data_IF_889026811171
#
_entry.id   IF_889026811171
#
_cell.length_a   1.000
_cell.length_b   1.000
_cell.length_c   1.000
_cell.angle_alpha   90.00
_cell.angle_beta   90.00
_cell.angle_gamma   90.00
#
_symmetry.space_group_name_H-M   'P 1'
#
loop_
_entity.id
_entity.type
_entity.pdbx_description
1 polymer ?
#
# COMPACT_ATOMS: atom_id res chain seq x y z
N UNK A 1 -15.98 -23.90 -79.57
CA UNK A 1 -15.33 -22.34 -78.91
C UNK A 1 -14.39 -21.67 -78.61
N UNK A 2 -14.78 -20.83 -77.80
CA UNK A 2 -13.85 -19.22 -77.63
C UNK A 2 -13.52 -19.42 -76.35
N UNK A 3 -12.02 -19.95 -76.52
CA UNK A 3 -11.26 -19.03 -74.93
C UNK A 3 -11.44 -17.36 -75.37
N UNK A 4 -11.16 -16.36 -74.03
CA UNK A 4 -11.10 -16.51 -72.59
C UNK A 4 -11.06 -15.16 -72.80
N UNK A 5 -11.55 -14.83 -71.30
CA UNK A 5 -10.44 -14.10 -70.36
C UNK A 5 -11.54 -14.14 -68.94
N UNK A 6 -10.85 -14.40 -67.65
CA UNK A 6 -11.22 -14.98 -66.58
C UNK A 6 -10.90 -13.09 -65.48
N UNK A 7 -12.04 -12.59 -64.85
CA UNK A 7 -12.02 -11.23 -64.81
C UNK A 7 -11.49 -11.43 -63.57
N UNK A 8 -10.42 -10.61 -63.94
CA UNK A 8 -9.77 -9.98 -62.52
C UNK A 8 -10.33 -9.87 -61.30
N UNK A 9 -9.63 -10.52 -59.99
CA UNK A 9 -10.54 -10.49 -58.76
C UNK A 9 -10.04 -9.27 -58.31
N UNK A 10 -10.39 -8.17 -58.18
CA UNK A 10 -10.23 -7.02 -57.43
C UNK A 10 -10.01 -7.00 -56.50
N UNK A 11 -8.52 -7.10 -55.86
CA UNK A 11 -7.87 -6.91 -54.37
C UNK A 11 -8.44 -5.80 -53.88
N UNK A 12 -9.07 -5.75 -53.15
CA UNK A 12 -9.50 -5.15 -51.96
C UNK A 12 -8.68 -3.86 -51.00
N UNK A 13 -8.41 -2.55 -51.97
CA UNK A 13 -7.57 -1.92 -50.82
C UNK A 13 -7.62 -1.85 -49.63
N UNK A 14 -6.88 -2.01 -49.12
CA UNK A 14 -7.57 -2.20 -47.16
C UNK A 14 -8.11 -0.30 -47.06
N UNK A 15 -8.39 -0.43 -46.25
CA UNK A 15 -9.41 1.00 -45.85
C UNK A 15 -7.99 1.91 -44.90
N UNK A 16 -7.72 2.84 -45.42
CA UNK A 16 -6.57 3.41 -44.77
C UNK A 16 -6.91 3.75 -42.81
N UNK A 17 -5.90 2.97 -42.11
CA UNK A 17 -5.69 2.90 -40.74
C UNK A 17 -5.50 4.56 -40.12
N UNK A 18 -6.85 4.33 -39.27
CA UNK A 18 -7.25 5.34 -38.38
C UNK A 18 -6.50 6.16 -37.84
N UNK A 19 -6.27 7.14 -37.55
CA UNK A 19 -5.11 8.11 -36.90
C UNK A 19 -5.12 7.87 -35.19
N UNK A 20 -4.11 8.06 -34.68
CA UNK A 20 -4.01 8.11 -33.49
C UNK A 20 -5.66 8.55 -32.48
N UNK A 21 -5.48 10.02 -33.19
CA UNK A 21 -6.76 10.96 -32.75
C UNK A 21 -7.90 10.64 -33.07
N UNK A 22 -8.14 9.75 -34.22
CA UNK A 22 -9.44 9.27 -34.70
C UNK A 22 -9.33 8.08 -33.83
N UNK A 23 -8.36 7.34 -33.25
CA UNK A 23 -8.61 5.79 -32.59
C UNK A 23 -8.98 6.13 -30.82
N UNK A 24 -8.38 7.10 -30.69
CA UNK A 24 -9.08 7.76 -29.06
C UNK A 24 -10.11 8.63 -29.23
N UNK A 25 -10.46 9.44 -30.02
CA UNK A 25 -12.01 9.84 -30.40
C UNK A 25 -13.07 8.74 -30.12
N UNK A 26 -12.83 7.73 -31.05
CA UNK A 26 -13.87 6.03 -31.27
C UNK A 26 -14.02 5.96 -29.48
N UNK A 27 -12.73 5.71 -29.37
CA UNK A 27 -12.36 4.75 -27.73
C UNK A 27 -13.09 5.70 -26.56
N UNK A 28 -13.32 7.05 -26.69
CA UNK A 28 -13.27 7.70 -25.70
C UNK A 28 -15.16 7.43 -25.44
N UNK A 29 -15.47 7.70 -27.21
CA UNK A 29 -16.76 7.56 -27.01
C UNK A 29 -17.81 6.22 -26.52
N UNK A 30 -16.94 5.09 -27.02
CA UNK A 30 -17.52 4.24 -26.16
C UNK A 30 -17.31 3.65 -24.93
N UNK A 31 -16.81 4.35 -24.19
CA UNK A 31 -16.04 4.31 -23.10
C UNK A 31 -17.39 5.01 -22.09
N UNK A 32 -17.75 6.21 -22.71
CA UNK A 32 -18.69 7.07 -22.35
C UNK A 32 -19.90 6.44 -22.09
N UNK A 33 -20.51 6.24 -23.65
CA UNK A 33 -21.06 5.41 -23.90
C UNK A 33 -21.55 3.65 -22.67
N UNK A 34 -20.70 3.49 -22.38
CA UNK A 34 -20.91 2.56 -21.38
C UNK A 34 -20.75 3.16 -19.73
N UNK A 35 -20.75 3.80 -19.80
CA UNK A 35 -20.76 5.09 -17.83
C UNK A 35 -19.26 4.69 -17.58
N UNK A 36 -18.54 4.85 -18.28
CA UNK A 36 -17.16 4.46 -17.61
C UNK A 36 -16.61 6.15 -17.40
N UNK A 37 -16.80 6.33 -15.96
CA UNK A 37 -15.71 7.65 -15.46
C UNK A 37 -14.09 7.62 -16.63
N UNK A 38 -13.69 8.88 -16.02
CA UNK A 38 -12.19 9.12 -16.75
C UNK A 38 -11.68 8.35 -17.80
N UNK A 39 -13.01 8.21 -18.82
CA UNK A 39 -12.95 7.67 -20.57
C UNK A 39 -11.80 8.03 -21.26
N UNK A 40 -11.58 9.65 -21.39
CA UNK A 40 -10.02 10.49 -21.88
C UNK A 40 -8.81 9.75 -21.69
N UNK A 41 -8.94 9.76 -20.25
CA UNK A 41 -6.93 9.54 -19.58
C UNK A 41 -7.20 7.86 -19.89
N UNK A 42 -8.38 7.01 -19.41
CA UNK A 42 -8.31 5.44 -19.91
C UNK A 42 -7.97 5.13 -21.02
N UNK A 43 -8.63 5.71 -22.30
CA UNK A 43 -8.26 5.95 -23.64
C UNK A 43 -6.79 6.16 -24.05
N UNK A 44 -6.32 6.96 -23.87
CA UNK A 44 -4.93 7.52 -23.73
C UNK A 44 -4.08 6.56 -23.27
N UNK A 45 -4.26 6.09 -21.65
CA UNK A 45 -3.54 5.11 -21.36
C UNK A 45 -3.19 3.86 -21.79
N UNK A 46 -4.47 3.31 -22.85
CA UNK A 46 -4.19 2.23 -23.20
C UNK A 46 -3.76 1.97 -24.33
N UNK A 47 -4.42 3.24 -25.12
CA UNK A 47 -3.58 3.16 -27.09
C UNK A 47 -1.91 3.61 -26.32
N UNK A 48 -1.45 4.56 -25.58
CA UNK A 48 0.25 4.54 -24.98
C UNK A 48 0.74 3.50 -25.13
N UNK A 49 -0.22 2.40 -24.32
CA UNK A 49 0.51 0.91 -23.69
C UNK A 49 0.66 -0.33 -25.00
N UNK A 50 -0.64 0.27 -25.70
CA UNK A 50 -0.36 -0.62 -26.78
C UNK A 50 0.65 -0.39 -28.02
N UNK A 51 0.74 0.77 -28.46
CA UNK A 51 1.40 1.53 -29.10
C UNK A 51 3.65 1.59 -28.16
N UNK A 52 3.43 1.21 -26.79
CA UNK A 52 4.79 1.32 -26.37
C UNK A 52 5.51 2.44 -26.16
N UNK A 53 4.26 3.38 -26.30
CA UNK A 53 4.82 5.07 -26.22
C UNK A 53 4.63 5.96 -24.86
N UNK A 54 5.08 6.52 -24.84
CA UNK A 54 4.76 7.32 -23.40
C UNK A 54 3.53 8.46 -24.10
N UNK A 55 2.78 8.68 -23.26
CA UNK A 55 1.57 9.30 -23.74
C UNK A 55 1.18 10.95 -24.05
N UNK A 56 2.75 11.40 -23.77
CA UNK A 56 2.54 12.95 -23.79
C UNK A 56 3.55 12.87 -25.60
N UNK A 57 4.28 11.62 -25.54
CA UNK A 57 4.64 11.41 -27.40
C UNK A 57 3.71 11.07 -28.29
N UNK A 58 2.55 10.56 -27.84
CA UNK A 58 1.28 10.20 -28.41
C UNK A 58 0.12 11.13 -28.61
N UNK A 59 0.35 12.07 -27.52
CA UNK A 59 -1.07 13.56 -27.94
C UNK A 59 0.17 14.39 -28.74
N UNK A 60 1.29 14.23 -28.73
CA UNK A 60 1.93 15.25 -29.73
C UNK A 60 1.53 15.12 -31.37
N UNK A 61 1.74 13.91 -31.33
CA UNK A 61 1.77 12.84 -32.81
C UNK A 61 0.69 12.38 -32.78
N UNK A 62 -0.37 13.12 -32.51
CA UNK A 62 -1.84 12.13 -33.00
C UNK A 62 -2.53 11.84 -34.41
N UNK A 63 -1.88 12.80 -35.57
CA UNK A 63 -2.09 12.42 -36.77
C UNK A 63 -0.99 11.00 -37.18
N UNK A 64 -0.32 10.48 -36.67
CA UNK A 64 0.15 9.06 -36.55
C UNK A 64 -0.30 7.87 -37.05
N UNK A 65 -0.39 7.01 -37.90
CA UNK A 65 -1.73 5.56 -38.39
C UNK A 65 -1.37 5.05 -37.08
N UNK A 66 -2.55 4.64 -36.43
CA UNK A 66 -2.67 2.85 -35.88
C UNK A 66 -2.74 2.17 -36.29
N UNK A 67 -1.71 0.92 -37.13
CA UNK A 67 -1.45 0.38 -37.77
C UNK A 67 -1.24 -1.31 -37.11
N UNK A 68 -1.30 -2.11 -37.67
CA UNK A 68 -0.59 -3.59 -37.22
C UNK A 68 -0.56 -4.09 -35.95
N UNK A 69 0.20 -4.91 -35.44
CA UNK A 69 -0.16 -4.78 -33.90
C UNK A 69 -0.24 -4.15 -33.05
N UNK A 70 -0.14 -2.86 -33.11
CA UNK A 70 -0.82 -2.06 -32.11
C UNK A 70 -1.98 -1.80 -32.07
N UNK A 71 -2.86 -2.24 -32.97
CA UNK A 71 -4.29 -1.79 -33.76
C UNK A 71 -5.24 -2.69 -32.94
N UNK A 72 -4.49 -4.12 -33.28
CA UNK A 72 -4.68 -5.28 -32.20
C UNK A 72 -4.80 -4.99 -31.16
N UNK A 73 -3.84 -4.70 -30.26
CA UNK A 73 -3.49 -4.78 -28.56
C UNK A 73 -4.23 -3.78 -27.74
N UNK A 74 -4.42 -2.62 -28.74
CA UNK A 74 -5.66 -1.31 -28.36
C UNK A 74 -7.38 -2.05 -28.37
N UNK A 75 -7.37 -2.50 -29.39
CA UNK A 75 -8.68 -2.88 -29.40
C UNK A 75 -9.20 -4.22 -28.45
N UNK A 76 -8.05 -5.11 -27.92
CA UNK A 76 -8.17 -6.01 -26.97
C UNK A 76 -8.50 -5.40 -25.51
N UNK A 77 -7.33 -4.75 -25.45
CA UNK A 77 -7.53 -3.50 -23.90
C UNK A 77 -8.65 -2.59 -23.76
N UNK A 78 -9.43 -2.09 -24.79
CA UNK A 78 -10.54 -1.25 -25.03
C UNK A 78 -11.70 -2.08 -25.08
N UNK A 79 -11.80 -3.35 -25.20
CA UNK A 79 -12.46 -4.38 -24.69
C UNK A 79 -12.70 -4.80 -23.71
N UNK A 80 -11.55 -5.20 -23.26
CA UNK A 80 -11.38 -5.34 -21.27
C UNK A 80 -11.83 -4.22 -20.67
N UNK A 81 -11.43 -3.43 -21.21
CA UNK A 81 -12.52 -1.76 -20.38
C UNK A 81 -13.53 -1.87 -20.36
N UNK A 82 -14.08 -2.04 -21.58
CA UNK A 82 -15.90 -1.72 -21.76
C UNK A 82 -16.13 -3.19 -20.95
N UNK A 83 -15.57 -4.26 -20.51
CA UNK A 83 -16.18 -5.02 -19.56
C UNK A 83 -15.71 -4.57 -18.26
N UNK A 84 -15.60 -3.22 -18.19
CA UNK A 84 -15.38 -3.08 -16.67
C UNK A 84 -14.18 -3.25 -15.90
N UNK A 85 -13.51 -3.89 -16.38
CA UNK A 85 -12.10 -4.35 -15.93
C UNK A 85 -10.92 -3.06 -15.62
N UNK A 86 -10.54 -2.36 -14.72
CA UNK A 86 -9.86 -1.70 -14.33
C UNK A 86 -8.87 -0.89 -15.53
N UNK A 87 -8.04 0.03 -15.38
CA UNK A 87 -6.88 0.19 -16.83
C UNK A 87 -5.64 -0.65 -16.05
N UNK A 88 -5.45 -0.57 -14.53
CA UNK A 88 -4.02 -1.00 -14.17
C UNK A 88 -3.96 -2.31 -14.46
N UNK A 89 -5.41 -3.22 -14.17
CA UNK A 89 -5.16 -4.75 -14.26
C UNK A 89 -5.31 -4.97 -15.90
N UNK A 90 -5.48 -4.51 -17.02
CA UNK A 90 -5.80 -4.45 -17.93
C UNK A 90 -3.44 -4.42 -18.84
N UNK A 91 -3.35 -3.13 -18.14
CA UNK A 91 -2.24 -3.09 -17.95
C UNK A 91 -0.73 -3.52 -17.08
N UNK A 92 -1.41 -4.54 -16.14
CA UNK A 92 -0.77 -4.75 -15.24
C UNK A 92 0.21 -3.98 -14.13
N UNK A 93 0.15 -2.47 -14.21
CA UNK A 93 0.70 -1.51 -13.59
C UNK A 93 -0.06 -0.48 -13.25
N UNK A 94 0.49 0.35 -11.95
CA UNK A 94 -0.30 1.42 -11.37
C UNK A 94 1.00 2.40 -10.90
N UNK A 95 0.74 3.59 -11.12
CA UNK A 95 1.27 4.66 -10.36
C UNK A 95 1.18 4.90 -9.37
N UNK A 96 2.11 5.26 -8.37
CA UNK A 96 1.47 5.28 -6.93
C UNK A 96 2.51 6.12 -6.17
N UNK A 97 2.04 7.75 -5.84
CA UNK A 97 3.07 8.35 -5.27
C UNK A 97 4.40 7.97 -6.14
N UNK A 98 4.32 8.54 -7.47
CA UNK A 98 5.36 8.58 -8.57
C UNK A 98 6.25 7.02 -8.78
N UNK A 99 5.84 6.38 -8.16
CA UNK A 99 6.52 4.87 -8.34
C UNK A 99 5.55 3.56 -9.46
N UNK A 100 6.05 3.47 -10.26
CA UNK A 100 5.37 2.65 -11.26
C UNK A 100 5.40 1.14 -10.24
N UNK A 101 4.32 0.58 -9.90
CA UNK A 101 3.95 -0.78 -9.28
C UNK A 101 3.62 -1.65 -9.88
N UNK A 102 3.66 -2.99 -10.13
CA UNK A 102 2.85 -3.82 -10.67
C UNK A 102 1.67 -5.00 -9.90
N UNK A 103 0.82 -4.65 -10.22
CA UNK A 103 -0.37 -4.95 -9.61
C UNK A 103 -1.05 -6.51 -10.63
N UNK A 104 -1.76 -7.08 -10.00
CA UNK A 104 -2.04 -8.38 -10.11
C UNK A 104 -3.44 -8.41 -9.20
N UNK A 105 -4.29 -9.48 -10.00
CA UNK A 105 -5.39 -10.61 -9.21
C UNK A 105 -4.96 -10.93 -7.22
N UNK A 106 -4.19 -10.56 -7.11
CA UNK A 106 -3.50 -10.83 -5.63
C UNK A 106 -3.31 -10.26 -4.86
N UNK A 107 -3.58 -8.49 -5.67
CA UNK A 107 -3.12 -7.52 -4.54
C UNK A 107 -4.52 -6.33 -4.88
N UNK A 108 -4.27 -5.52 -3.58
CA UNK A 108 -5.34 -4.33 -4.28
C UNK A 108 -4.52 -3.49 -4.78
N UNK A 109 -5.37 -3.21 -6.13
CA UNK A 109 -5.14 -1.84 -6.76
C UNK A 109 -4.76 -0.24 -5.88
N UNK A 110 -3.52 0.31 -5.87
CA UNK A 110 -3.71 1.58 -4.91
C UNK A 110 -4.62 2.39 -5.73
N UNK A 111 -5.11 3.15 -4.11
CA UNK A 111 -5.82 3.96 -4.32
C UNK A 111 -5.33 5.44 -4.01
N UNK A 112 -5.72 6.69 -5.01
CA UNK A 112 -4.90 7.54 -4.82
C UNK A 112 -5.17 8.34 -3.28
N UNK A 113 -6.01 7.49 -2.24
CA UNK A 113 -7.28 7.92 -1.11
C UNK A 113 -6.01 7.61 -0.06
N UNK A 114 -5.50 6.49 -0.47
CA UNK A 114 -4.32 5.99 0.31
C UNK A 114 -2.72 6.93 0.77
N UNK A 115 -2.30 7.62 -0.43
CA UNK A 115 -1.63 8.53 -0.03
C UNK A 115 -2.00 9.69 0.72
N UNK A 116 -2.97 10.06 1.80
CA UNK A 116 -3.12 10.60 2.85
C UNK A 116 -2.16 9.91 3.56
N UNK A 117 -1.89 8.44 3.53
CA UNK A 117 -1.35 7.45 4.78
C UNK A 117 0.04 8.52 4.83
N UNK A 118 0.90 8.16 3.10
CA UNK A 118 2.06 8.58 3.09
C UNK A 118 2.70 9.98 3.52
N UNK A 119 1.49 10.77 3.37
CA UNK A 119 1.59 12.57 3.40
C UNK A 119 1.52 12.49 5.05
N UNK A 120 0.83 12.11 5.90
CA UNK A 120 0.25 11.73 7.44
C UNK A 120 1.71 11.04 7.86
N UNK A 121 2.19 10.43 7.62
CA UNK A 121 3.32 9.45 8.06
C UNK A 121 5.03 10.43 7.70
N UNK A 122 5.07 10.83 6.60
CA UNK A 122 5.75 11.80 6.22
C UNK A 122 6.25 13.07 6.89
N UNK A 123 5.07 13.33 7.16
CA UNK A 123 5.16 14.72 8.80
C UNK A 123 5.21 14.37 9.88
N UNK A 124 5.22 12.47 9.95
CA UNK A 124 5.58 12.63 11.67
C UNK A 124 6.82 12.51 11.70
N UNK A 125 7.60 11.87 10.22
CA UNK A 125 8.90 11.28 10.50
C UNK A 125 9.90 12.46 10.57
N UNK A 126 9.08 13.66 10.03
CA UNK A 126 10.09 15.10 10.03
C UNK A 126 10.23 14.94 11.25
N UNK A 127 12.47 16.09 11.06
CA UNK A 127 13.05 16.28 12.56
C UNK A 127 13.38 14.66 13.12
N UNK A 128 12.67 13.58 12.98
CA UNK A 128 13.34 12.65 13.31
C UNK A 128 14.92 12.19 13.20
N UNK A 129 15.89 12.15 13.99
CA UNK A 129 17.40 11.71 14.20
C UNK A 129 17.83 10.45 14.01
N UNK A 130 18.28 9.85 13.34
CA UNK A 130 18.41 8.31 13.25
C UNK A 130 17.84 7.78 11.76
N UNK A 131 18.16 6.46 12.19
CA UNK A 131 17.30 5.38 11.22
C UNK A 131 16.21 5.16 11.62
N UNK A 132 14.74 5.49 10.70
CA UNK A 132 13.48 5.50 10.92
C UNK A 132 13.00 3.83 10.41
N UNK A 133 12.75 3.22 11.09
CA UNK A 133 12.71 1.75 10.90
C UNK A 133 10.57 1.63 10.95
N UNK A 134 10.37 1.18 9.73
CA UNK A 134 8.81 1.18 9.13
C UNK A 134 7.95 -0.28 9.43
N UNK A 135 6.86 -0.18 9.78
CA UNK A 135 6.04 -1.76 9.24
C UNK A 135 4.90 -1.54 8.39
N UNK A 136 4.49 -2.54 7.60
CA UNK A 136 3.02 -2.27 6.98
C UNK A 136 2.46 -3.51 6.59
N UNK A 137 1.54 -3.41 7.31
CA UNK A 137 0.75 -4.12 7.76
C UNK A 137 -0.69 -4.51 6.68
N UNK A 138 -0.75 -5.69 5.99
CA UNK A 138 -1.55 -6.03 4.86
C UNK A 138 -0.57 -5.56 4.01
N UNK A 139 0.53 -4.80 3.95
CA UNK A 139 1.44 -4.48 2.83
C UNK A 139 1.49 -4.77 0.57
N UNK A 140 0.53 -5.59 1.06
CA UNK A 140 -0.56 -6.44 -0.91
C UNK A 140 0.55 -5.97 -1.36
N UNK A 141 0.02 -4.88 -2.58
CA UNK A 141 1.52 -4.79 -3.18
C UNK A 141 2.74 -3.96 -3.10
N UNK A 142 2.66 -3.79 -1.86
CA UNK A 142 4.19 -3.02 -0.79
C UNK A 142 3.70 -1.46 -1.37
N UNK A 143 2.43 -0.43 -1.90
CA UNK A 143 2.53 0.80 -1.69
C UNK A 143 2.98 1.87 -1.06
N UNK A 144 2.47 1.21 0.07
CA UNK A 144 2.69 2.51 1.14
C UNK A 144 4.13 2.49 1.70
N UNK A 145 4.53 1.35 1.83
CA UNK A 145 5.93 0.69 2.40
C UNK A 145 6.99 1.76 1.67
N UNK A 146 7.00 1.37 0.05
CA UNK A 146 7.85 1.29 -1.01
C UNK A 146 8.04 3.24 -1.07
N UNK A 147 6.43 3.84 -1.15
CA UNK A 147 6.52 5.21 -1.32
C UNK A 147 7.07 5.53 0.07
N UNK A 148 7.02 5.56 1.35
CA UNK A 148 7.84 6.12 2.21
C UNK A 148 9.25 5.93 2.10
N UNK A 149 9.67 4.49 1.97
CA UNK A 149 11.26 4.36 2.06
C UNK A 149 11.58 4.94 0.28
N UNK A 150 10.82 5.83 -0.37
CA UNK A 150 11.54 6.73 -1.45
C UNK A 150 11.70 7.63 -1.22
N UNK A 151 11.07 8.43 0.04
CA UNK A 151 11.11 9.66 0.77
C UNK A 151 12.18 9.99 1.77
N UNK A 152 12.19 8.57 2.21
CA UNK A 152 12.45 8.89 3.12
C UNK A 152 14.32 8.09 3.28
N UNK A 153 15.09 8.38 3.23
CA UNK A 153 16.83 8.74 3.15
C UNK A 153 17.14 7.55 4.16
N UNK A 154 17.55 6.34 4.31
CA UNK A 154 18.53 5.46 4.99
C UNK A 154 17.33 4.43 5.90
N UNK A 155 15.76 4.82 5.66
CA UNK A 155 14.90 4.37 6.26
C UNK A 155 14.71 2.36 5.56
N UNK A 156 14.56 1.74 7.28
CA UNK A 156 14.21 0.31 6.58
C UNK A 156 12.79 -0.04 6.74
N UNK A 157 12.31 -1.05 6.14
CA UNK A 157 10.86 -1.29 6.57
C UNK A 157 10.48 -2.95 6.02
N UNK A 158 9.93 -3.23 6.97
CA UNK A 158 8.70 -4.50 6.97
C UNK A 158 7.50 -4.65 6.71
N UNK A 159 7.24 -5.15 5.57
CA UNK A 159 5.79 -5.31 4.65
C UNK A 159 5.35 -6.56 5.10
N UNK A 160 4.90 -7.30 6.06
CA UNK A 160 4.04 -7.99 6.15
C UNK A 160 2.29 -8.27 5.66
N UNK A 161 2.26 -9.58 5.22
CA UNK A 161 0.73 -10.07 4.36
C UNK A 161 0.48 -11.49 4.94
N UNK A 162 -0.62 -11.79 4.91
CA UNK A 162 -0.83 -13.53 5.51
C UNK A 162 -1.13 -13.65 3.92
N UNK A 163 -1.21 -13.58 2.75
CA UNK A 163 -0.98 -13.67 1.40
C UNK A 163 0.03 -13.50 0.79
N UNK A 164 0.35 -15.14 1.01
CA UNK A 164 1.88 -15.28 0.24
C UNK A 164 2.19 -14.46 -1.39
N UNK A 165 1.02 -15.06 -2.30
CA UNK A 165 0.91 -14.06 -3.82
C UNK A 165 0.91 -12.37 -3.47
N UNK A 166 0.69 -11.88 -2.18
CA UNK A 166 0.62 -10.41 -2.62
C UNK A 166 2.25 -9.96 -2.06
N UNK A 167 2.78 -11.04 -1.18
CA UNK A 167 4.13 -10.52 -0.52
C UNK A 167 5.24 -11.19 -2.19
N UNK A 168 4.70 -11.99 -2.66
CA UNK A 168 5.64 -11.97 -4.66
C UNK A 168 5.73 -10.57 -5.27
N UNK A 169 4.19 -10.38 -4.97
CA UNK A 169 3.95 -9.08 -6.04
C UNK A 169 4.82 -7.61 -5.25
N UNK A 170 4.57 -7.68 -3.34
CA UNK A 170 5.69 -6.64 -3.08
C UNK A 170 7.36 -6.67 -3.36
N UNK A 171 7.66 -8.00 -3.21
CA UNK A 171 8.62 -8.13 -3.42
C UNK A 171 9.35 -7.70 -5.00
N UNK A 172 8.47 -8.00 -6.18
CA UNK A 172 8.85 -7.79 -7.72
C UNK A 172 8.54 -6.29 -7.43
N UNK A 173 8.07 -5.50 -6.67
CA UNK A 173 7.58 -4.02 -6.82
C UNK A 173 8.64 -3.54 -5.72
N UNK A 174 9.41 -4.00 -4.96
CA UNK A 174 10.71 -3.68 -4.44
C UNK A 174 12.27 -3.35 -5.59
N UNK A 175 12.16 -4.55 -5.70
CA UNK A 175 13.10 -4.76 -6.52
C UNK A 175 13.20 -3.89 -8.28
N UNK A 176 11.86 -3.70 -8.62
CA UNK A 176 11.40 -2.78 -9.73
C UNK A 176 11.93 -1.16 -9.20
N UNK A 177 11.61 -0.72 -8.10
CA UNK A 177 11.78 0.34 -7.82
C UNK A 177 13.20 0.68 -7.29
N UNK A 178 13.90 -0.52 -7.02
CA UNK A 178 15.78 0.08 -6.70
C UNK A 178 15.19 0.05 -4.76
N UNK A 179 14.41 -0.30 -4.03
CA UNK A 179 14.47 -0.37 -2.53
C UNK A 179 14.27 -1.59 -1.67
N UNK A 180 14.78 -2.93 -3.12
CA UNK A 180 14.61 -4.49 -2.36
C UNK A 180 16.00 -4.23 -1.15
N UNK A 181 17.17 -3.75 -1.16
CA UNK A 181 17.63 -3.86 0.06
C UNK A 181 17.30 -3.54 1.07
N UNK A 182 16.08 -2.32 1.23
CA UNK A 182 16.09 -1.82 2.18
C UNK A 182 14.26 -1.95 2.93
N UNK A 183 13.66 -3.35 1.87
CA UNK A 183 12.56 -3.62 2.36
C UNK A 183 12.57 -5.36 2.58
N UNK A 184 11.88 -5.54 3.63
CA UNK A 184 12.11 -7.46 3.85
C UNK A 184 10.09 -7.81 3.89
N UNK A 185 9.98 -8.53 3.77
CA UNK A 185 8.71 -9.50 3.18
C UNK A 185 8.47 -10.31 4.42
N UNK A 186 7.42 -10.42 5.11
CA UNK A 186 7.41 -11.64 6.25
C UNK A 186 5.51 -12.50 6.13
N UNK A 187 5.52 -13.42 5.73
CA UNK A 187 4.59 -14.17 6.17
C UNK A 187 3.64 -14.04 7.51
N UNK A 188 2.43 -13.35 7.53
CA UNK A 188 2.00 -12.95 9.16
C UNK A 188 0.75 -12.89 9.16
N UNK A 189 -0.14 -13.45 10.20
CA UNK A 189 -1.37 -12.40 11.03
C UNK A 189 -1.09 -11.40 11.38
N UNK A 190 -1.22 -10.32 10.71
CA UNK A 190 -1.04 -8.88 11.25
C UNK A 190 0.31 -8.53 11.78
N UNK A 191 0.69 -7.78 12.92
CA UNK A 191 1.84 -7.51 13.77
C UNK A 191 2.22 -8.53 14.61
N UNK A 192 1.58 -9.29 14.97
CA UNK A 192 1.56 -10.30 16.39
C UNK A 192 3.23 -11.08 16.79
N UNK A 193 4.11 -11.44 15.54
CA UNK A 193 5.44 -11.72 15.51
C UNK A 193 6.42 -10.58 15.17
N UNK A 194 6.44 -9.23 15.09
CA UNK A 194 7.12 -8.39 14.81
C UNK A 194 7.87 -7.87 16.00
N UNK A 195 7.05 -7.07 17.32
CA UNK A 195 7.68 -7.23 18.85
C UNK A 195 7.72 -5.65 18.75
N UNK A 196 7.95 -4.57 19.39
CA UNK A 196 8.27 -3.40 19.60
C UNK A 196 9.22 -2.64 18.92
N UNK A 197 9.22 -2.44 17.82
CA UNK A 197 10.69 -2.05 16.83
C UNK A 197 10.50 -0.63 16.17
N UNK A 198 9.07 -0.14 15.77
CA UNK A 198 8.94 0.65 14.74
C UNK A 198 8.43 2.24 14.79
N UNK A 199 9.14 3.21 14.60
CA UNK A 199 8.69 4.20 14.33
C UNK A 199 7.61 4.56 13.84
N UNK A 200 7.33 3.94 12.12
CA UNK A 200 6.25 4.00 11.68
C UNK A 200 5.32 2.73 11.63
N UNK A 201 4.13 2.58 11.79
CA UNK A 201 3.27 1.49 11.48
C UNK A 201 2.33 2.06 10.65
N UNK A 202 2.03 1.51 9.02
CA UNK A 202 1.18 1.98 7.91
C UNK A 202 0.14 0.60 8.25
N UNK A 203 -1.19 0.80 7.92
CA UNK A 203 -2.28 -0.13 7.96
C UNK A 203 -3.09 0.19 6.70
N UNK A 204 -3.54 -0.54 5.52
CA UNK A 204 -4.73 0.00 4.87
C UNK A 204 -5.41 -1.75 4.99
N UNK A 205 -6.39 -1.59 6.05
CA UNK A 205 -7.20 -2.62 6.65
C UNK A 205 -8.27 -2.83 5.48
N UNK A 206 -8.84 -4.29 5.30
CA UNK A 206 -9.88 -4.43 4.75
C UNK A 206 -11.48 -3.83 5.58
N UNK A 207 -11.72 -2.61 5.06
CA UNK A 207 -13.24 -1.58 5.71
C UNK A 207 -14.19 -2.13 5.03
N UNK A 208 -14.51 -2.62 3.71
CA UNK A 208 -16.42 -2.14 3.53
C UNK A 208 -17.07 -3.39 4.08
N UNK A 209 -18.19 -3.03 4.70
CA UNK A 209 -19.10 -3.24 4.92
C UNK A 209 -20.15 -4.42 4.01
N UNK A 210 -20.62 -5.71 4.42
CA UNK A 210 -20.93 -6.46 3.16
C UNK A 210 -21.89 -5.69 2.55
N UNK A 211 -22.37 -4.88 2.94
CA UNK A 211 -23.57 -4.16 2.25
C UNK A 211 -22.74 -3.55 1.24
N UNK A 212 -21.73 -2.95 1.34
CA UNK A 212 -20.99 -1.63 0.02
C UNK A 212 -20.51 -2.64 -0.75
N UNK A 213 -20.05 -3.86 -0.41
CA UNK A 213 -19.71 -4.60 -1.10
C UNK A 213 -20.39 -5.39 -2.13
N UNK A 214 -21.81 -5.71 -1.52
CA UNK A 214 -22.78 -6.02 -2.95
C UNK A 214 -23.47 -5.16 -3.68
N UNK A 215 -23.33 -3.78 -3.18
CA UNK A 215 -23.25 -2.34 -4.27
C UNK A 215 -22.28 -1.64 -4.45
N UNK A 216 -21.18 -2.30 -4.32
CA UNK A 216 -19.28 -2.07 -5.23
C UNK A 216 -19.80 -2.21 -6.63
N UNK A 217 -18.98 -0.90 -7.10
CA UNK A 217 -18.83 -0.80 -8.58
C UNK A 217 -18.16 -2.13 -9.12
N UNK A 218 -18.66 -2.35 -10.24
CA UNK A 218 -17.87 -3.33 -11.35
C UNK A 218 -16.53 -3.63 -10.68
N UNK A 219 -15.78 -2.41 -10.85
CA UNK A 219 -14.35 -2.63 -11.00
C UNK A 219 -13.53 -3.27 -9.77
N UNK A 220 -14.23 -3.31 -8.85
CA UNK A 220 -13.70 -3.44 -7.26
C UNK A 220 -13.67 -5.35 -7.73
N UNK A 221 -14.62 -6.06 -8.19
CA UNK A 221 -14.39 -7.48 -8.65
C UNK A 221 -13.58 -7.67 -8.71
N UNK A 222 -12.40 -7.48 -9.27
CA UNK A 222 -11.11 -7.20 -9.98
C UNK A 222 -10.26 -7.15 -8.75
N UNK A 223 -9.97 -6.83 -7.51
CA UNK A 223 -9.42 -7.00 -6.37
C UNK A 223 -9.39 -8.15 -5.34
N UNK A 224 -8.13 -8.49 -4.53
CA UNK A 224 -8.81 -9.70 -3.78
C UNK A 224 -10.13 -9.51 -2.99
N UNK A 225 -10.65 -9.93 -2.77
CA UNK A 225 -11.81 -10.21 -1.82
C UNK A 225 -11.29 -9.79 -0.54
N UNK A 226 -10.57 -10.57 0.14
CA UNK A 226 -9.85 -10.50 1.18
C UNK A 226 -9.40 -9.33 1.53
N UNK A 227 -8.68 -8.16 0.71
CA UNK A 227 -8.37 -7.17 0.86
C UNK A 227 -9.70 -6.00 0.85
N UNK A 228 -10.52 -6.16 0.81
CA UNK A 228 -11.87 -5.28 0.47
C UNK A 228 -12.89 -5.26 2.12
N UNK A 229 -13.10 -6.94 2.46
CA UNK A 229 -14.29 -7.40 3.28
C UNK A 229 -13.84 -7.30 4.38
N UNK A 230 -14.31 -5.82 4.96
CA UNK A 230 -13.82 -5.61 6.51
C UNK A 230 -15.57 -6.19 7.64
N UNK A 231 -16.19 -7.04 6.91
CA UNK A 231 -17.51 -7.77 8.06
C UNK A 231 -18.57 -7.15 7.72
N UNK A 232 -19.33 -7.07 8.51
CA UNK A 232 -21.21 -6.86 8.22
C UNK A 232 -20.68 -5.32 8.64
N UNK A 233 -19.71 -4.79 9.29
CA UNK A 233 -19.96 -3.25 10.14
C UNK A 233 -18.40 -2.54 9.52
N UNK A 234 -18.00 -3.72 8.62
CA UNK A 234 -16.64 -3.27 7.87
C UNK A 234 -15.51 -2.79 9.14
N UNK A 235 -15.52 -3.39 10.43
CA UNK A 235 -14.83 -3.22 11.19
C UNK A 235 -14.15 -3.99 11.52
N UNK A 236 -13.91 -5.68 11.38
CA UNK A 236 -13.23 -6.85 11.70
C UNK A 236 -11.88 -7.15 11.68
N UNK A 237 -11.57 -6.65 10.85
CA UNK A 237 -10.21 -6.07 10.79
C UNK A 237 -9.11 -5.42 11.81
N UNK A 238 -9.61 -4.16 11.75
CA UNK A 238 -9.46 -3.38 13.45
C UNK A 238 -9.94 -3.86 14.54
N UNK A 239 -10.66 -4.44 14.47
CA UNK A 239 -10.63 -5.94 16.02
C UNK A 239 -9.18 -6.53 15.73
N UNK A 240 -9.44 -7.12 14.97
CA UNK A 240 -8.29 -8.00 14.87
C UNK A 240 -6.39 -7.17 14.99
N UNK A 241 -6.80 -6.27 14.25
CA UNK A 241 -4.98 -5.64 14.14
C UNK A 241 -4.67 -4.90 15.70
N UNK A 242 -5.77 -3.99 16.36
CA UNK A 242 -5.54 -3.12 17.40
C UNK A 242 -5.17 -3.77 18.27
N UNK A 243 -5.36 -4.96 18.73
CA UNK A 243 -5.45 -5.31 19.98
C UNK A 243 -3.49 -5.59 20.42
N UNK A 244 -3.26 -6.09 19.11
CA UNK A 244 -1.67 -6.58 18.80
C UNK A 244 -0.73 -4.98 18.94
N UNK A 245 -1.17 -4.18 17.78
CA UNK A 245 -0.78 -3.00 17.66
C UNK A 245 0.28 -2.07 18.46
N UNK A 246 0.15 -2.00 19.42
CA UNK A 246 0.81 -1.16 20.91
C UNK A 246 1.83 -2.08 21.32
N UNK A 247 1.94 -3.41 20.57
CA UNK A 247 3.35 -4.32 20.62
C UNK A 247 4.68 -4.17 19.67
N UNK A 248 4.16 -3.47 18.64
CA UNK A 248 4.59 -3.11 17.39
C UNK A 248 5.24 -1.73 17.70
N UNK A 249 4.63 -1.05 18.20
CA UNK A 249 5.35 0.89 17.78
C UNK A 249 6.84 0.65 19.11
N UNK A 250 7.36 1.82 18.76
CA UNK A 250 9.04 1.91 19.15
C UNK A 250 8.30 3.32 20.10
N UNK A 251 8.94 3.54 21.44
CA UNK A 251 8.85 4.73 22.16
C UNK A 251 9.12 5.95 21.26
N UNK A 252 7.90 6.71 20.88
CA UNK A 252 7.27 7.89 20.62
C UNK A 252 6.68 7.26 18.98
N UNK A 253 6.54 6.04 18.60
CA UNK A 253 6.39 5.53 17.54
C UNK A 253 4.74 6.10 17.17
N UNK A 254 4.20 6.09 16.10
CA UNK A 254 2.94 6.34 15.38
C UNK A 254 2.33 5.11 14.43
N UNK A 255 1.27 4.72 14.63
CA UNK A 255 0.14 4.14 13.52
C UNK A 255 -0.72 4.89 12.85
N UNK A 256 -0.55 4.64 11.52
CA UNK A 256 -0.93 5.28 10.84
C UNK A 256 -2.30 4.30 9.88
N UNK A 257 -3.58 4.42 9.88
CA UNK A 257 -4.85 3.53 9.93
C UNK A 257 -5.90 4.33 8.88
N UNK A 258 -5.63 3.73 7.67
CA UNK A 258 -6.84 3.78 6.57
C UNK A 258 -8.00 3.40 7.39
N UNK A 259 -8.97 4.65 6.87
CA UNK A 259 -10.27 4.35 7.39
C UNK A 259 -11.29 5.19 6.23
N UNK A 260 -13.26 3.80 6.50
CA UNK A 260 -13.64 4.69 5.39
C UNK A 260 -14.23 5.97 6.42
N UNK A 261 -14.73 7.07 5.17
CA UNK A 261 -14.89 8.48 6.08
C UNK A 261 -16.26 8.52 7.14
N UNK A 262 -16.88 7.39 7.31
CA UNK A 262 -17.56 7.27 8.20
C UNK A 262 -17.22 6.77 9.90
N UNK A 263 -15.88 6.06 9.51
CA UNK A 263 -15.76 4.96 10.63
C UNK A 263 -14.35 5.64 11.45
N UNK A 264 -14.44 7.03 11.52
CA UNK A 264 -13.32 7.76 12.19
C UNK A 264 -14.07 7.95 13.75
N UNK A 265 -15.17 7.60 14.37
CA UNK A 265 -15.31 7.52 15.93
C UNK A 265 -15.20 6.18 16.16
N UNK A 266 -16.23 4.90 15.38
CA UNK A 266 -15.89 4.09 15.95
C UNK A 266 -14.58 3.22 15.37
N UNK A 267 -13.65 3.84 14.65
CA UNK A 267 -11.82 3.02 15.13
C UNK A 267 -11.61 3.65 16.23
N UNK A 268 -11.66 4.99 16.33
CA UNK A 268 -10.98 5.29 17.37
C UNK A 268 -11.08 5.15 18.63
N UNK A 269 -12.57 4.84 18.99
CA UNK A 269 -13.32 3.86 20.26
C UNK A 269 -12.58 2.65 20.02
N UNK A 270 -12.15 1.50 19.19
CA UNK A 270 -11.14 0.39 19.18
C UNK A 270 -9.80 1.02 19.34
N UNK A 271 -9.21 1.95 18.45
CA UNK A 271 -8.27 2.62 19.03
C UNK A 271 -7.76 2.36 20.71
N UNK A 272 -8.76 3.28 20.91
CA UNK A 272 -9.10 4.06 23.29
C UNK A 272 -8.74 2.29 23.68
N UNK A 273 -9.99 1.13 22.92
CA UNK A 273 -9.80 0.15 23.73
C UNK A 273 -8.72 -0.57 23.89
N UNK A 274 -7.89 -0.69 23.10
CA UNK A 274 -6.46 -1.37 23.03
C UNK A 274 -5.17 -0.62 23.34
N UNK A 275 -5.53 0.63 24.09
CA UNK A 275 -4.37 1.29 24.81
C UNK A 275 -3.80 2.63 23.88
N UNK A 276 -4.02 2.69 23.31
CA UNK A 276 -3.77 3.82 21.93
C UNK A 276 -4.81 4.94 22.16
N UNK A 277 -3.68 6.22 21.95
CA UNK A 277 -4.02 7.29 21.85
C UNK A 277 -4.26 7.58 20.44
N UNK A 278 -5.79 7.97 20.05
CA UNK A 278 -5.93 8.47 19.10
C UNK A 278 -5.25 10.38 18.64
N UNK A 279 -4.33 10.23 18.33
CA UNK A 279 -3.82 11.80 17.99
C UNK A 279 -4.02 12.62 16.84
N UNK A 280 -4.67 11.98 15.84
CA UNK A 280 -5.04 12.99 15.29
C UNK A 280 -5.98 12.22 14.01
N UNK A 281 -6.91 12.89 13.16
CA UNK A 281 -7.47 12.36 12.35
C UNK A 281 -7.18 13.18 11.28
N UNK A 282 -6.61 12.84 9.97
CA UNK A 282 -6.41 13.61 8.59
C UNK A 282 -7.43 13.13 7.58
N UNK A 283 -7.89 14.34 7.34
CA UNK A 283 -9.07 14.02 5.49
C UNK A 283 -7.93 13.67 4.58
N UNK A 284 -8.42 13.16 3.49
CA UNK A 284 -8.29 13.52 2.12
C UNK A 284 -8.76 14.48 1.09
N UNK A 285 -7.96 14.52 -0.13
CA UNK A 285 -7.91 16.38 -0.67
C UNK A 285 -9.45 16.52 -0.62
N UNK A 286 -10.05 15.56 -0.35
CA UNK A 286 -11.95 15.71 -0.54
C UNK A 286 -12.53 16.16 0.68
N UNK A 287 -11.86 16.30 1.57
CA UNK A 287 -12.25 16.54 2.88
C UNK A 287 -12.96 15.70 3.92
N UNK A 288 -12.37 14.07 3.16
CA UNK A 288 -13.50 13.03 4.25
C UNK A 288 -11.97 12.13 5.23
N UNK A 289 -12.56 11.81 6.30
CA UNK A 289 -11.69 11.42 7.30
C UNK A 289 -11.02 10.31 6.45
N UNK A 290 -9.71 10.30 6.68
CA UNK A 290 -9.10 9.17 5.60
C UNK A 290 -7.69 8.07 6.50
N UNK A 291 -7.57 9.07 7.08
CA UNK A 291 -6.01 8.45 8.57
C UNK A 291 -6.04 8.61 9.71
N UNK A 292 -6.46 7.40 10.71
CA UNK A 292 -6.06 7.73 12.25
C UNK A 292 -4.77 8.40 12.24
N UNK A 293 -3.99 8.83 13.01
CA UNK A 293 -3.02 8.81 13.76
C UNK A 293 -2.94 8.29 15.27
N UNK A 294 -2.59 7.27 15.18
CA UNK A 294 -2.45 6.82 16.68
C UNK A 294 -1.18 6.53 17.38
N UNK A 295 -1.10 7.18 18.48
CA UNK A 295 0.44 6.05 19.39
C UNK A 295 0.09 6.25 20.66
N UNK A 296 1.06 5.36 21.22
CA UNK A 296 1.32 4.66 22.67
C UNK A 296 0.76 5.99 23.67
N UNK A 297 -0.59 5.53 24.21
CA UNK A 297 -0.98 6.46 25.49
C UNK A 297 0.17 6.35 26.47
N UNK A 298 0.85 7.52 26.57
CA UNK A 298 1.97 7.29 27.54
C UNK A 298 1.43 7.34 28.96
N UNK A 299 2.22 6.11 30.08
CA UNK A 299 1.68 6.29 31.25
C UNK A 299 1.73 7.91 31.96
N UNK A 300 1.12 8.38 32.32
CA UNK A 300 1.66 10.13 32.91
C UNK A 300 2.85 9.61 33.72
N UNK A 301 3.90 9.65 33.08
CA UNK A 301 4.71 10.04 33.78
C UNK A 301 4.37 11.05 35.38
N UNK A 302 4.09 10.99 35.88
CA UNK A 302 3.75 11.64 37.64
C UNK A 302 4.96 12.20 37.41
N UNK A 303 4.45 14.14 37.37
CA UNK A 303 5.91 15.59 37.79
C UNK A 303 5.96 14.27 39.66
N UNK A 304 7.10 14.40 39.19
CA UNK A 304 7.52 14.88 40.77
C UNK A 304 7.62 15.48 41.06
N UNK A 305 6.55 15.69 41.86
CA UNK A 305 6.56 16.85 43.01
C UNK A 305 7.70 16.76 43.78
N UNK A 306 8.47 17.94 43.56
CA UNK A 306 9.94 18.13 44.83
C UNK A 306 9.21 18.11 45.69
N UNK A 307 8.97 16.86 46.60
CA UNK A 307 8.36 16.33 48.03
C UNK A 307 9.42 15.76 48.58
N UNK A 308 10.20 16.34 49.13
CA UNK A 308 10.81 15.26 50.68
C UNK A 308 9.87 14.20 50.90
N UNK A 309 10.86 13.42 50.80
CA UNK A 309 10.28 12.00 51.26
C UNK A 309 10.72 11.74 52.76
N UNK A 310 9.55 11.99 53.45
CA UNK A 310 9.42 12.02 55.37
C UNK A 310 9.77 10.22 55.38
N UNK A 311 11.27 9.67 55.48
CA UNK A 311 11.42 8.61 55.90
C UNK A 311 10.00 8.01 57.23
N UNK A 312 9.53 7.16 56.82
CA UNK A 312 9.00 6.02 58.13
C UNK A 312 9.69 6.42 59.16
N UNK A 313 10.20 6.30 60.27
CA UNK A 313 10.81 5.85 61.52
C UNK A 313 10.31 4.99 62.06
N UNK A 314 11.25 4.07 62.50
CA UNK A 314 11.03 3.31 63.55
C UNK A 314 10.83 1.39 62.54
N UNK A 315 12.02 0.23 62.42
CA UNK A 315 11.80 -0.91 63.04
C UNK A 315 13.59 -1.02 62.58
N UNK A 316 14.28 -1.46 64.00
CA UNK A 316 15.54 -1.80 63.94
C UNK A 316 15.44 -3.18 63.56
N UNK A 317 16.56 -3.85 63.08
CA UNK A 317 16.99 -5.24 62.98
C UNK A 317 18.05 -5.03 62.90
N UNK A 318 18.55 -6.07 64.27
CA UNK A 318 19.99 -6.19 64.37
C UNK A 318 21.05 -6.76 63.67
N UNK A 319 22.79 -6.25 63.31
CA UNK A 319 23.71 -6.74 63.17
C UNK A 319 23.31 -8.39 62.79
N UNK A 320 24.19 -8.95 61.79
CA UNK A 320 24.42 -10.25 62.05
C UNK A 320 25.12 -10.36 60.18
N UNK A 321 26.40 -10.20 60.18
CA UNK A 321 27.99 -10.95 60.69
C UNK A 321 28.48 -11.69 59.49
N UNK A 322 29.45 -10.87 58.98
CA UNK A 322 30.15 -11.45 57.55
C UNK A 322 30.65 -12.98 57.36
N UNK A 323 30.80 -13.61 56.40
CA UNK A 323 31.53 -14.47 56.29
C UNK A 323 31.76 -14.56 54.10
N UNK A 324 32.44 -14.44 53.47
CA UNK A 324 33.90 -14.67 53.60
C UNK A 324 34.25 -16.18 52.63
N UNK A 325 33.57 -16.29 51.05
CA UNK A 325 34.07 -17.57 49.96
C UNK A 325 34.64 -16.96 48.82
N UNK A 326 35.53 -17.74 48.63
CA UNK A 326 36.68 -17.27 47.49
C UNK A 326 36.64 -18.42 46.28
N UNK A 327 36.49 -18.03 45.00
CA UNK A 327 36.95 -18.70 43.82
C UNK A 327 36.29 -19.84 43.31
N UNK A 328 36.09 -19.82 42.49
CA UNK A 328 37.16 -19.86 40.85
C UNK A 328 36.45 -19.62 39.16
N UNK A 329 36.97 -19.44 38.37
CA UNK A 329 38.03 -18.76 37.43
C UNK A 329 37.29 -20.24 36.52
N UNK A 330 37.31 -20.37 35.24
CA UNK A 330 37.27 -20.95 34.00
C UNK A 330 36.64 -20.36 32.92
N UNK A 331 37.46 -19.87 31.95
CA UNK A 331 38.01 -20.62 30.75
C UNK A 331 37.01 -19.92 29.64
N UNK A 332 37.76 -18.92 29.11
CA UNK A 332 37.39 -18.69 27.43
C UNK A 332 38.08 -19.84 26.63
N UNK A 333 38.10 -20.35 25.09
CA UNK A 333 38.43 -20.26 23.92
C UNK A 333 38.72 -18.80 23.13
N UNK A 334 39.60 -18.12 22.59
CA UNK A 334 39.50 -17.93 21.52
C UNK A 334 39.07 -18.19 20.05
N UNK A 335 38.45 -17.75 19.15
CA UNK A 335 38.91 -17.82 17.26
C UNK A 335 39.43 -18.58 17.13
N UNK A 336 39.33 -18.83 16.04
CA UNK A 336 39.61 -19.42 14.48
C UNK A 336 39.07 -18.67 12.96
N UNK A 337 40.25 -18.18 12.60
CA UNK A 337 39.50 -17.48 11.25
C UNK A 337 39.89 -18.71 10.16
N UNK A 338 39.83 -19.14 8.79
CA UNK A 338 40.22 -19.67 7.61
C UNK A 338 39.44 -20.54 6.98
N UNK A 339 38.99 -19.91 5.62
CA UNK A 339 39.36 -19.63 4.70
C UNK A 339 38.26 -19.07 4.01
#
# INVERSE_FOLDING_TARGET
MPESTPAGCAVATPSPSPTVRRALTAAVGRLRAAGIAGAPLDAELLLADAMGRARGRLLANDAEPLAGAAAGRFAHHLARRLAREPVSRILGRREFWSLELEVSPAVLDPRPDSETLVEAALAAARGRAGHVTIADLGTGSGCLLLALLSELDGAFGVGVDRDAAALDVARRNALRTGLGERAAFVAADWGAALGSRFDIVLCNPPYLTRRELATAAAELRHDPRLALAGGEDGLDAYRALLPGLPACLAGGGRAFLEIGAAQGPAVGAIVAGAGLEVEAVVADLAGRDRCIVARSGGIPVGRQKNGWIRKPSGLRCHHLGAVGGRVSQGILPARRFGA
#
